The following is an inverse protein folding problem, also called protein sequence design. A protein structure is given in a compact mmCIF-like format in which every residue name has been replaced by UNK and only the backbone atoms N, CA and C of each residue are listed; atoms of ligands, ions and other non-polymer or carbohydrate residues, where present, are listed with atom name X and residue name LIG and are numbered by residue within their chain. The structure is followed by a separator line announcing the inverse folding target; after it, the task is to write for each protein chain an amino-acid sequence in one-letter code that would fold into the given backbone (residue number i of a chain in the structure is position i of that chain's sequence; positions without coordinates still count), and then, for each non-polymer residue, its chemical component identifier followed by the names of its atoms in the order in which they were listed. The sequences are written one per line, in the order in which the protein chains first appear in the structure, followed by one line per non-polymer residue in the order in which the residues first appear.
data_IF_639183523713
#
_entry.id   IF_639183523713
#
_cell.length_a   1.000
_cell.length_b   1.000
_cell.length_c   1.000
_cell.angle_alpha   90.00
_cell.angle_beta   90.00
_cell.angle_gamma   90.00
#
_symmetry.space_group_name_H-M   'P 1'
#
loop_
_entity.id
_entity.type
_entity.pdbx_description
1 polymer ?
#
# COMPACT_ATOMS: atom_id res chain seq x y z
N UNK A 1 5.38 6.24 -10.50
CA UNK A 1 4.44 4.72 -10.73
C UNK A 1 4.32 4.09 -9.07
N UNK A 2 3.51 4.08 -9.07
CA UNK A 2 2.39 3.53 -7.48
C UNK A 2 2.57 1.71 -7.49
N UNK A 3 2.19 1.52 -6.52
CA UNK A 3 2.17 0.01 -6.26
C UNK A 3 0.35 -0.91 -7.05
N UNK A 4 -0.23 0.55 -6.75
CA UNK A 4 -1.82 0.31 -7.50
C UNK A 4 -1.28 -0.01 -8.76
N UNK A 5 -0.64 0.95 -9.26
CA UNK A 5 -0.59 1.39 -11.17
C UNK A 5 0.01 -0.05 -11.44
N UNK A 6 1.89 -0.54 -10.74
CA UNK A 6 2.19 -1.63 -11.19
C UNK A 6 1.11 -2.93 -11.57
N UNK A 7 0.53 -3.06 -10.23
CA UNK A 7 -0.75 -3.99 -10.34
C UNK A 7 -1.85 -4.15 -11.46
N UNK A 8 -2.54 -2.99 -11.79
CA UNK A 8 -3.16 -2.52 -12.90
C UNK A 8 -2.36 -3.22 -14.44
N UNK A 9 -1.59 -2.71 -14.53
CA UNK A 9 -0.32 -2.64 -15.47
C UNK A 9 -0.34 -4.19 -15.92
N UNK A 10 0.26 -4.64 -14.90
CA UNK A 10 0.23 -6.46 -14.78
C UNK A 10 -0.48 -6.82 -14.76
N UNK A 11 -1.93 -6.71 -14.27
CA UNK A 11 -3.21 -7.74 -14.07
C UNK A 11 -2.42 -8.75 -12.95
N UNK A 12 -2.09 -8.56 -12.29
CA UNK A 12 -1.43 -9.77 -11.36
C UNK A 12 -2.80 -9.55 -10.69
N UNK A 13 -3.23 -9.15 -9.78
CA UNK A 13 -4.28 -8.89 -8.58
C UNK A 13 -5.28 -7.76 -9.15
N UNK A 14 -6.59 -8.34 -8.50
CA UNK A 14 -7.77 -7.54 -8.65
C UNK A 14 -7.84 -6.58 -7.13
N UNK A 15 -7.64 -5.02 -6.93
CA UNK A 15 -7.61 -4.15 -6.08
C UNK A 15 -8.52 -3.29 -6.29
N UNK A 16 -9.81 -2.51 -4.86
CA UNK A 16 -10.40 -1.54 -5.25
C UNK A 16 -9.48 -0.58 -4.86
N UNK A 17 -9.72 1.04 -5.19
CA UNK A 17 -9.56 1.74 -4.88
C UNK A 17 -9.95 2.92 -5.57
N UNK A 18 -10.68 3.85 -4.12
CA UNK A 18 -11.47 5.44 -5.03
C UNK A 18 -10.52 6.34 -4.82
N UNK A 19 -9.99 6.91 -4.17
CA UNK A 19 -9.40 8.09 -4.16
C UNK A 19 -7.99 8.32 -4.68
N UNK A 20 -7.22 7.64 -5.21
CA UNK A 20 -6.29 7.22 -5.43
C UNK A 20 -5.10 8.70 -4.69
N UNK A 21 -5.83 8.96 -3.41
CA UNK A 21 -4.60 10.19 -2.73
C UNK A 21 -4.19 9.44 -1.21
N UNK A 22 -4.57 8.33 -0.99
CA UNK A 22 -4.63 7.78 0.75
C UNK A 22 -5.30 8.29 1.58
N UNK A 23 -6.09 8.70 1.46
CA UNK A 23 -6.86 8.89 2.67
C UNK A 23 -8.22 8.27 2.57
N UNK A 24 -9.44 7.44 1.75
CA UNK A 24 -10.38 6.73 1.93
C UNK A 24 -10.52 5.38 2.77
N UNK A 25 -8.85 4.47 2.55
CA UNK A 25 -8.70 3.42 3.15
C UNK A 25 -9.06 2.26 2.17
N UNK A 26 -9.71 2.23 1.15
CA UNK A 26 -10.21 1.25 0.56
C UNK A 26 -8.90 0.02 -0.67
N UNK A 27 -8.08 1.14 -0.70
CA UNK A 27 -7.22 0.16 -1.40
C UNK A 27 -5.93 -0.05 -0.17
N UNK A 28 -6.27 -0.21 1.10
CA UNK A 28 -5.21 -0.91 1.84
C UNK A 28 -5.14 -2.70 2.04
N UNK A 29 -3.66 -2.77 2.07
CA UNK A 29 -3.27 -3.98 1.80
C UNK A 29 -2.24 -4.39 2.37
N UNK A 30 -2.59 -6.10 3.31
CA UNK A 30 -1.13 -6.15 4.41
C UNK A 30 -0.25 -6.68 3.73
N UNK A 31 0.83 -5.89 4.49
CA UNK A 31 2.24 -6.46 4.27
C UNK A 31 2.55 -7.68 4.51
N UNK A 32 3.39 -8.96 4.28
CA UNK A 32 3.87 -10.34 4.22
C UNK A 32 5.62 -9.68 5.00
N UNK A 33 5.99 -9.28 4.23
CA UNK A 33 7.64 -9.05 4.75
C UNK A 33 8.00 -7.96 4.36
N UNK A 34 8.88 -7.21 4.78
CA UNK A 34 9.27 -5.73 4.59
C UNK A 34 8.68 -4.75 5.01
N UNK A 35 9.08 -3.52 4.77
CA UNK A 35 8.58 -1.74 5.34
C UNK A 35 8.11 -1.11 4.62
N UNK A 36 7.04 -0.81 4.73
CA UNK A 36 6.65 0.67 4.22
C UNK A 36 6.83 1.90 4.08
N UNK A 37 6.98 2.83 2.79
CA UNK A 37 7.61 4.21 3.16
C UNK A 37 6.07 4.82 3.18
N UNK A 38 4.85 5.17 4.41
CA UNK A 38 3.89 5.33 4.09
C UNK A 38 4.03 7.07 4.03
N UNK A 39 2.67 6.99 3.13
CA UNK A 39 2.59 8.33 2.74
C UNK A 39 0.79 8.47 2.39
N UNK A 40 0.29 7.90 2.78
CA UNK A 40 -0.97 8.22 3.12
C UNK A 40 -1.15 8.95 4.21
N UNK A 41 -2.37 9.03 4.68
CA UNK A 41 -3.26 10.61 6.08
C UNK A 41 -4.25 9.18 6.71
N UNK A 42 -4.25 7.97 6.31
CA UNK A 42 -5.51 7.31 6.60
C UNK A 42 -5.10 6.50 7.78
N UNK A 43 -4.16 5.82 7.96
CA UNK A 43 -3.24 5.35 8.95
C UNK A 43 -2.89 6.03 10.00
N UNK A 44 -2.84 5.97 11.58
CA UNK A 44 -2.28 6.81 12.34
C UNK A 44 -0.98 6.22 12.22
N UNK A 45 -0.42 6.97 13.50
CA UNK A 45 1.32 6.86 14.02
C UNK A 45 1.63 5.48 13.84
N UNK A 46 0.49 4.90 14.95
CA UNK A 46 0.91 3.65 15.86
C UNK A 46 0.65 2.73 14.47
N UNK A 47 -0.40 2.73 13.59
CA UNK A 47 -0.62 1.86 12.49
C UNK A 47 0.60 1.86 11.42
N UNK A 48 0.95 3.08 11.14
CA UNK A 48 1.74 2.85 10.32
C UNK A 48 3.53 2.55 10.96
N UNK A 49 3.85 2.58 12.46
CA UNK A 49 4.81 2.05 13.20
C UNK A 49 4.51 0.49 12.94
N UNK A 50 3.53 -0.41 13.07
CA UNK A 50 3.31 -1.63 13.07
C UNK A 50 3.37 -1.91 11.88
N UNK A 51 3.89 -1.51 10.96
CA UNK A 51 4.06 -2.09 9.86
C UNK A 51 3.56 -3.16 9.01
N UNK A 52 2.03 -3.37 9.59
CA UNK A 52 1.48 -4.91 9.01
C UNK A 52 0.34 -4.63 7.87
N UNK A 53 -0.06 -3.07 7.45
CA UNK A 53 -0.65 -3.08 6.29
C UNK A 53 -0.02 -1.61 5.77
N UNK A 54 -0.72 -1.03 4.20
CA UNK A 54 -0.20 0.00 3.32
C UNK A 54 -1.41 0.60 2.72
N UNK A 55 -1.17 1.90 2.21
CA UNK A 55 -2.37 2.17 0.98
C UNK A 55 -1.48 2.11 -0.20
N UNK A 56 -1.94 1.13 -0.75
CA UNK A 56 -0.90 0.83 -2.28
C UNK A 56 -0.53 1.88 -3.42
N UNK A 57 -2.38 2.85 -3.16
CA UNK A 57 -1.80 4.09 -4.19
C UNK A 57 -1.12 5.00 -4.20
N UNK A 58 -0.27 5.10 -2.42
CA UNK A 58 -0.13 6.46 -2.96
C UNK A 58 1.41 5.59 -2.08
N UNK A 59 1.70 4.81 -0.75
CA UNK A 59 2.88 4.22 -0.05
C UNK A 59 3.39 3.43 -0.81
N UNK A 60 5.04 2.87 -0.71
CA UNK A 60 6.42 2.27 -1.19
C UNK A 60 6.24 1.40 -0.53
N UNK A 61 7.45 0.65 -1.18
CA UNK A 61 8.17 -0.07 0.03
C UNK A 61 9.74 1.05 0.22
N UNK A 62 9.88 0.87 1.71
CA UNK A 62 11.21 1.72 2.23
C UNK A 62 12.80 1.17 1.60
N UNK A 63 12.44 0.12 2.03
CA UNK A 63 13.71 -1.25 1.15
C UNK A 63 13.56 -1.31 -0.72
N UNK A 64 14.70 -2.63 -0.57
CA UNK A 64 14.42 -3.31 -2.18
C UNK A 64 13.24 -4.18 -2.60
N UNK A 65 12.81 -4.15 -1.58
CA UNK A 65 11.94 -6.01 -1.25
C UNK A 65 10.14 -5.25 -0.61
N UNK A 66 9.16 -5.98 -1.26
CA UNK A 66 7.51 -5.83 -0.15
C UNK A 66 7.12 -6.75 -0.66
N UNK A 67 6.90 -7.58 0.22
CA UNK A 67 5.76 -8.67 -0.13
C UNK A 67 4.31 -8.47 0.76
N UNK A 68 3.32 -8.65 -0.48
CA UNK A 68 1.51 -8.27 -0.01
C UNK A 68 1.36 -9.41 -0.32
N UNK A 69 -0.43 -9.38 0.78
CA UNK A 69 -1.28 -10.62 0.94
C UNK A 69 -1.82 -9.64 -0.58
N UNK A 70 -2.12 -10.22 -1.72
CA UNK A 70 -2.97 -9.88 -2.28
C UNK A 70 -3.60 -11.00 -3.36
#
# INVERSE_FOLDING_TARGET
MTILQALENSKAARVECLCHEGICGTCETRIVEGEADHRDQYLSDEERAAQQTLLICCSRAKGSRLVLDL
#
